data_IF_609183800311
#
_entry.id   IF_609183800311
#
_cell.length_a   1.000
_cell.length_b   1.000
_cell.length_c   1.000
_cell.angle_alpha   90.00
_cell.angle_beta   90.00
_cell.angle_gamma   90.00
#
_symmetry.space_group_name_H-M   'P 1'
#
loop_
_entity.id
_entity.type
_entity.pdbx_description
1 polymer ?
#
# COMPACT_ATOMS: atom_id res chain seq x y z
N UNK A 1 -2.40 -21.90 -29.30
CA UNK A 1 -1.56 -20.93 -29.12
C UNK A 1 -1.37 -20.39 -30.00
N UNK A 2 -1.71 -18.94 -29.35
CA UNK A 2 -1.35 -17.79 -31.04
C UNK A 2 0.16 -17.39 -30.28
N UNK A 3 0.81 -17.15 -31.02
CA UNK A 3 2.44 -16.13 -31.11
C UNK A 3 1.97 -15.02 -31.58
N UNK A 4 2.57 -14.34 -29.98
CA UNK A 4 2.27 -12.84 -30.22
C UNK A 4 3.68 -12.57 -30.81
N UNK A 5 3.09 -11.66 -31.77
CA UNK A 5 4.68 -11.21 -32.38
C UNK A 5 5.43 -9.68 -31.90
N UNK A 6 6.65 -9.72 -31.28
CA UNK A 6 7.52 -8.40 -30.60
C UNK A 6 7.58 -7.40 -30.63
N UNK A 7 7.23 -7.16 -32.19
CA UNK A 7 7.63 -6.27 -32.87
C UNK A 7 6.58 -4.95 -32.93
N UNK A 8 5.33 -5.14 -32.11
CA UNK A 8 3.87 -4.88 -32.48
C UNK A 8 3.29 -4.07 -31.31
N UNK A 9 4.30 -3.66 -30.30
CA UNK A 9 3.98 -2.91 -29.22
C UNK A 9 3.65 -1.53 -29.22
N UNK A 10 2.82 -1.24 -29.46
CA UNK A 10 2.07 0.19 -28.96
C UNK A 10 1.97 0.33 -27.37
N UNK A 11 1.50 1.41 -26.78
CA UNK A 11 1.57 2.03 -25.43
C UNK A 11 0.55 0.59 -24.83
N UNK A 12 -0.39 0.45 -25.81
CA UNK A 12 -1.40 -1.07 -25.18
C UNK A 12 -1.08 -1.98 -25.05
N UNK A 13 -0.05 -2.56 -26.05
CA UNK A 13 0.50 -3.81 -25.60
C UNK A 13 1.69 -3.97 -24.15
N UNK A 14 2.40 -3.25 -24.19
CA UNK A 14 3.00 -2.78 -23.09
C UNK A 14 2.14 -2.97 -21.95
N UNK A 15 0.96 -2.22 -21.94
CA UNK A 15 -0.11 -2.52 -20.74
C UNK A 15 -0.31 -4.00 -20.69
N UNK A 16 -0.74 -4.29 -21.99
CA UNK A 16 -0.52 -5.88 -21.74
C UNK A 16 0.12 -7.07 -21.26
N UNK A 17 1.06 -6.66 -21.70
CA UNK A 17 2.69 -7.59 -20.95
C UNK A 17 2.63 -7.18 -19.60
N UNK A 18 2.26 -5.95 -19.43
CA UNK A 18 2.72 -5.48 -17.69
C UNK A 18 1.48 -6.17 -16.87
N UNK A 19 -0.10 -6.65 -17.77
CA UNK A 19 -0.86 -7.21 -17.01
C UNK A 19 -0.67 -8.75 -16.97
N UNK A 20 -0.26 -8.92 -17.95
CA UNK A 20 0.08 -11.00 -18.13
C UNK A 20 1.66 -10.99 -17.16
N UNK A 21 2.38 -10.02 -17.00
CA UNK A 21 4.20 -10.62 -16.04
C UNK A 21 3.35 -10.36 -14.65
N UNK A 22 2.23 -10.66 -14.44
CA UNK A 22 1.76 -10.51 -12.31
C UNK A 22 1.91 -8.90 -12.31
N UNK A 23 0.69 -9.36 -11.17
CA UNK A 23 0.88 -7.51 -10.64
C UNK A 23 2.07 -8.11 -9.36
N UNK A 24 2.89 -8.88 -9.35
CA UNK A 24 4.02 -9.31 -8.68
C UNK A 24 5.30 -8.37 -8.92
N UNK A 25 5.00 -8.32 -10.32
CA UNK A 25 6.50 -6.99 -11.09
C UNK A 25 6.22 -5.83 -11.34
N UNK A 26 5.22 -5.33 -10.82
CA UNK A 26 4.60 -3.92 -10.72
C UNK A 26 5.34 -3.28 -9.49
N UNK A 27 6.83 -2.82 -10.36
CA UNK A 27 7.27 -1.73 -9.02
C UNK A 27 6.01 -0.60 -8.77
N UNK A 28 6.19 -0.82 -7.36
CA UNK A 28 5.62 1.10 -6.42
C UNK A 28 6.56 2.00 -6.65
N UNK A 29 6.30 3.18 -7.42
CA UNK A 29 7.07 4.55 -7.34
C UNK A 29 6.96 5.32 -6.09
N UNK A 30 8.08 6.37 -5.83
CA UNK A 30 7.80 7.17 -4.27
C UNK A 30 6.64 7.80 -4.34
N UNK A 31 5.92 8.29 -5.60
CA UNK A 31 4.98 9.08 -5.89
C UNK A 31 3.61 8.36 -6.05
N UNK A 32 3.54 7.41 -6.03
CA UNK A 32 2.33 6.50 -5.74
C UNK A 32 2.53 6.31 -4.04
N UNK A 33 3.66 5.83 -3.92
CA UNK A 33 3.81 5.50 -2.22
C UNK A 33 2.90 6.94 -1.03
N UNK A 34 3.05 8.36 -1.55
CA UNK A 34 3.22 9.36 -1.40
C UNK A 34 1.96 9.74 -0.98
N UNK A 35 0.67 8.89 -2.26
CA UNK A 35 -0.73 8.91 -2.23
C UNK A 35 -1.49 7.93 -1.47
N UNK A 36 -0.67 6.60 -1.50
CA UNK A 36 -0.88 5.37 -1.10
C UNK A 36 -1.43 5.98 0.76
N UNK A 37 0.01 6.68 1.21
CA UNK A 37 0.80 7.03 2.77
C UNK A 37 -0.10 8.13 2.65
N UNK A 38 -0.90 8.94 2.31
CA UNK A 38 -1.59 10.57 2.62
C UNK A 38 -1.07 10.98 2.60
N UNK A 39 0.33 11.12 1.54
CA UNK A 39 1.36 12.39 2.15
C UNK A 39 2.07 12.08 3.26
N UNK A 40 2.05 11.23 3.96
CA UNK A 40 2.97 11.45 5.11
C UNK A 40 4.20 10.87 5.05
N UNK A 41 4.99 10.72 4.06
CA UNK A 41 6.25 10.61 3.25
C UNK A 41 6.70 11.61 2.57
N UNK A 42 7.99 12.18 3.16
CA UNK A 42 8.44 13.03 2.60
C UNK A 42 9.40 12.37 2.02
N UNK A 43 10.96 12.90 0.89
CA UNK A 43 12.06 12.43 0.43
C UNK A 43 12.97 11.99 1.59
N UNK A 44 12.78 12.66 2.69
CA UNK A 44 14.17 12.57 3.80
C UNK A 44 13.27 11.58 4.70
N UNK A 45 11.97 10.84 5.01
CA UNK A 45 11.70 9.78 4.86
C UNK A 45 12.05 8.64 4.20
N UNK A 46 11.33 8.64 2.65
CA UNK A 46 12.18 7.54 1.87
C UNK A 46 13.81 7.25 1.90
N UNK A 47 14.67 8.54 2.30
CA UNK A 47 16.11 7.94 2.28
C UNK A 47 16.34 7.56 3.71
N UNK A 48 15.82 7.82 4.48
CA UNK A 48 15.95 6.86 5.84
C UNK A 48 15.62 5.81 5.96
N UNK A 49 14.62 5.18 5.63
CA UNK A 49 13.67 4.30 5.73
C UNK A 49 14.59 3.06 4.57
N UNK A 50 15.09 3.68 3.16
CA UNK A 50 16.21 2.93 2.56
C UNK A 50 17.45 3.16 3.10
N UNK A 51 17.91 4.03 3.72
CA UNK A 51 19.81 4.14 4.29
C UNK A 51 19.13 2.92 5.50
N UNK A 52 18.42 2.59 6.45
CA UNK A 52 18.18 1.65 7.17
C UNK A 52 17.85 0.52 6.89
N UNK A 53 17.42 0.20 5.34
CA UNK A 53 17.29 -1.36 4.89
C UNK A 53 15.97 -1.87 5.46
N UNK A 54 15.09 -0.97 5.71
CA UNK A 54 13.32 -1.21 5.99
C UNK A 54 12.76 -1.01 5.14
N UNK A 55 13.03 0.27 3.47
CA UNK A 55 12.16 -0.16 2.48
C UNK A 55 13.09 -0.24 1.63
N UNK A 56 13.39 -1.83 0.63
CA UNK A 56 14.32 -1.98 -0.12
C UNK A 56 14.35 -1.64 -1.23
N UNK A 57 14.83 -0.10 -1.94
CA UNK A 57 14.33 0.10 -3.68
C UNK A 57 14.89 -0.88 -4.16
N UNK A 58 14.10 -1.38 -5.52
CA UNK A 58 14.41 -1.83 -6.77
C UNK A 58 14.65 -0.97 -7.99
N UNK A 59 15.36 -1.87 -9.00
CA UNK A 59 15.69 -1.39 -10.37
C UNK A 59 14.69 -2.41 -11.09
N UNK A 60 13.82 -1.84 -12.27
CA UNK A 60 13.59 -3.28 -13.09
C UNK A 60 13.57 -2.07 -14.29
N UNK A 61 13.87 -2.76 -15.10
CA UNK A 61 13.74 -1.80 -16.64
C UNK A 61 14.19 -0.87 -16.97
N UNK A 62 15.25 -0.06 -15.78
CA UNK A 62 15.80 1.13 -15.56
C UNK A 62 14.61 2.07 -14.74
N UNK A 63 13.22 1.77 -14.11
CA UNK A 63 12.41 2.01 -13.53
C UNK A 63 13.14 1.82 -11.61
N UNK A 64 12.97 3.05 -11.42
CA UNK A 64 12.87 2.63 -9.56
C UNK A 64 11.95 2.87 -8.89
N UNK A 65 11.68 1.39 -7.97
CA UNK A 65 10.18 2.07 -6.52
C UNK A 65 10.49 0.53 -6.34
N UNK A 66 9.27 0.29 -5.52
CA UNK A 66 9.48 -0.75 -4.75
C UNK A 66 8.26 -1.76 -4.80
N UNK A 67 8.79 -3.19 -4.57
CA UNK A 67 7.95 -4.57 -4.70
C UNK A 67 6.93 -4.25 -3.35
N UNK A 68 5.60 -5.00 -3.15
CA UNK A 68 4.60 -4.76 -2.50
C UNK A 68 4.90 -5.35 -1.17
N UNK A 69 5.77 -6.84 -1.15
CA UNK A 69 6.21 -7.47 -0.13
C UNK A 69 7.19 -6.46 0.75
N UNK A 70 8.53 -5.77 0.26
CA UNK A 70 9.05 -5.09 1.24
C UNK A 70 8.25 -3.41 1.58
N UNK A 71 6.88 -3.13 0.87
CA UNK A 71 6.01 -2.27 1.54
C UNK A 71 5.68 -2.22 2.43
N UNK A 72 4.98 -3.65 2.74
CA UNK A 72 4.23 -4.19 3.58
C UNK A 72 5.05 -4.65 4.99
N UNK A 73 6.15 -5.33 4.56
CA UNK A 73 6.80 -5.33 5.60
C UNK A 73 7.32 -3.96 6.87
N UNK A 74 7.88 -2.79 5.97
CA UNK A 74 7.65 -1.90 6.01
C UNK A 74 6.43 -0.54 7.32
N UNK A 75 5.08 -1.42 6.17
CA UNK A 75 4.17 -1.20 7.02
C UNK A 75 3.57 -1.94 8.24
N UNK A 76 4.66 -2.67 8.73
CA UNK A 76 4.35 -3.53 9.79
C UNK A 76 4.01 -4.81 9.50
N UNK A 77 4.48 -5.50 8.44
CA UNK A 77 4.24 -6.97 7.90
C UNK A 77 3.31 -7.54 6.73
N UNK A 78 3.33 -8.69 6.43
CA UNK A 78 2.27 -8.96 5.28
C UNK A 78 1.24 -9.42 5.38
N UNK A 79 -0.08 -8.60 4.34
CA UNK A 79 -1.69 -9.17 4.34
C UNK A 79 -1.84 -10.28 5.27
N UNK A 80 -2.78 -10.39 5.47
CA UNK A 80 -3.68 -12.07 5.95
C UNK A 80 -4.02 -12.58 4.45
N UNK A 81 -4.23 -13.88 4.43
CA UNK A 81 -4.03 -14.46 2.89
C UNK A 81 -5.30 -14.01 2.55
N UNK A 82 -5.30 -14.15 1.17
CA UNK A 82 -6.35 -13.28 0.41
C UNK A 82 -6.88 -12.30 0.43
N UNK A 83 -6.26 -11.69 1.15
CA UNK A 83 -6.55 -9.51 1.10
C UNK A 83 -5.54 -8.86 0.23
N UNK A 84 -4.30 -9.46 -0.03
CA UNK A 84 -3.54 -9.15 -0.87
C UNK A 84 -4.00 -7.28 -1.69
N UNK A 85 -5.03 -7.97 -2.10
CA UNK A 85 -5.50 -7.48 -3.08
C UNK A 85 -6.36 -5.87 -2.08
N UNK A 86 -6.80 -6.09 -0.87
CA UNK A 86 -7.16 -5.16 -0.28
C UNK A 86 -6.10 -4.10 -0.05
N UNK A 87 -5.27 -5.06 0.35
CA UNK A 87 -3.77 -4.52 1.06
C UNK A 87 -3.29 -3.00 -0.06
N UNK A 88 -3.30 -3.59 -1.50
CA UNK A 88 -2.79 -3.05 -2.43
C UNK A 88 -3.46 -1.10 -2.50
N UNK A 89 -4.71 -1.02 -2.11
CA UNK A 89 -5.42 0.28 -2.06
C UNK A 89 -4.91 1.14 -1.07
N UNK A 90 -4.24 2.50 -1.73
CA UNK A 90 -4.15 3.63 -0.72
C UNK A 90 -4.81 3.60 0.68
N UNK A 91 -4.03 4.00 1.90
CA UNK A 91 -4.64 3.61 3.05
C UNK A 91 -5.19 4.44 3.62
N UNK A 92 -6.57 4.84 4.56
CA UNK A 92 -6.89 6.12 4.96
C UNK A 92 -6.60 6.30 6.77
N UNK A 93 -6.72 7.69 6.65
CA UNK A 93 -6.53 7.84 8.02
C UNK A 93 -7.89 7.86 9.44
N UNK A 94 -7.07 8.21 10.34
CA UNK A 94 -8.06 7.77 11.70
C UNK A 94 -9.72 8.36 11.59
N UNK A 95 -9.04 10.06 10.91
CA UNK A 95 -10.04 11.25 10.77
C UNK A 95 -11.20 10.82 9.41
N UNK A 96 -10.96 10.19 8.71
CA UNK A 96 -11.91 9.45 7.45
C UNK A 96 -12.57 8.59 8.19
N UNK A 97 -11.95 7.30 8.98
CA UNK A 97 -12.67 6.59 9.29
C UNK A 97 -13.61 7.64 10.96
N UNK A 98 -13.65 8.43 11.46
CA UNK A 98 -14.31 8.60 12.66
C UNK A 98 -15.65 9.29 11.81
N UNK A 99 -15.46 10.06 10.60
CA UNK A 99 -16.48 10.39 9.91
C UNK A 99 -17.34 9.91 9.51
N UNK A 100 -17.12 8.58 9.15
CA UNK A 100 -18.16 7.15 9.05
C UNK A 100 -18.72 6.26 10.29
N UNK A 101 -18.36 6.82 11.53
CA UNK A 101 -18.35 6.38 12.78
C UNK A 101 -18.81 7.40 14.19
N UNK A 102 -19.57 7.02 15.38
CA UNK A 102 -19.81 8.05 16.06
C UNK A 102 -18.32 8.05 16.83
N UNK A 103 -17.00 7.37 16.64
CA UNK A 103 -16.06 7.58 17.46
C UNK A 103 -15.15 8.29 16.83
N UNK A 104 -14.53 9.10 17.79
CA UNK A 104 -13.37 10.47 17.83
C UNK A 104 -12.27 9.58 17.09
N UNK A 105 -10.71 10.62 16.06
CA UNK A 105 -9.85 10.37 15.19
C UNK A 105 -9.09 9.73 16.54
N UNK A 106 -9.19 10.13 17.59
CA UNK A 106 -7.80 9.47 18.64
C UNK A 106 -9.07 8.42 19.45
N UNK A 107 -9.98 7.90 19.47
CA UNK A 107 -10.63 7.13 20.18
C UNK A 107 -10.19 5.52 19.02
N UNK A 108 -10.30 5.91 17.68
CA UNK A 108 -10.08 4.98 16.53
C UNK A 108 -8.41 4.82 16.60
N UNK A 109 -7.53 5.75 16.90
CA UNK A 109 -6.24 5.69 16.76
C UNK A 109 -6.16 4.89 18.57
N UNK A 110 -6.61 5.00 19.32
CA UNK A 110 -6.37 4.39 20.75
C UNK A 110 -7.16 2.49 20.56
N UNK A 111 -8.21 2.46 19.71
CA UNK A 111 -9.10 1.31 19.41
C UNK A 111 -7.47 0.23 19.12
N UNK A 112 -7.07 0.89 17.66
CA UNK A 112 -5.70 0.14 17.21
C UNK A 112 -4.61 -0.27 17.74
N UNK A 113 -3.92 1.27 18.70
CA UNK A 113 -2.94 0.51 20.23
C UNK A 113 -3.87 -0.52 20.72
N UNK A 114 -4.82 -1.04 20.99
CA UNK A 114 -5.06 -2.26 21.81
C UNK A 114 -5.41 -3.47 21.18
N UNK A 115 -5.42 -3.31 19.60
CA UNK A 115 -4.92 -3.97 18.71
C UNK A 115 -6.50 -4.69 18.52
N UNK A 116 -7.48 -3.89 18.38
CA UNK A 116 -8.73 -3.75 18.05
C UNK A 116 -9.57 -3.95 16.75
N UNK A 117 -8.52 -3.11 15.77
CA UNK A 117 -8.85 -2.71 14.56
C UNK A 117 -7.27 -2.63 13.99
N UNK A 118 -7.04 -3.41 12.87
CA UNK A 118 -5.94 -3.51 12.06
C UNK A 118 -5.46 -2.54 11.55
N UNK A 119 -4.20 -1.86 11.84
CA UNK A 119 -3.37 -0.86 11.33
C UNK A 119 -2.25 -0.93 10.63
N UNK A 120 -1.66 0.04 9.68
CA UNK A 120 -0.38 0.02 9.11
C UNK A 120 0.43 0.78 9.79
N UNK A 121 1.53 0.90 9.65
CA UNK A 121 2.76 2.21 10.34
C UNK A 121 3.74 2.76 9.28
N UNK A 122 3.33 3.82 9.06
CA UNK A 122 4.40 4.65 8.27
C UNK A 122 5.09 5.47 8.95
N UNK A 123 6.32 5.13 9.37
CA UNK A 123 6.90 6.11 10.41
C UNK A 123 6.11 6.02 11.85
N UNK A 124 5.78 7.29 11.73
CA UNK A 124 4.90 7.43 13.03
C UNK A 124 3.76 7.59 13.06
N UNK A 125 3.14 7.44 12.11
CA UNK A 125 1.61 7.58 11.67
C UNK A 125 0.70 6.30 11.47
N UNK A 126 0.04 5.76 11.61
CA UNK A 126 -1.18 4.97 11.82
C UNK A 126 -1.68 5.64 10.94
N UNK A 127 -2.25 4.34 9.77
CA UNK A 127 -2.85 4.73 8.90
C UNK A 127 -3.76 2.78 8.94
N UNK A 128 -4.62 3.13 7.68
CA UNK A 128 -5.53 2.05 8.13
C UNK A 128 -5.86 1.14 6.29
N UNK A 129 -6.41 0.09 6.63
CA UNK A 129 -6.78 -1.08 5.15
C UNK A 129 -7.96 -0.40 5.13
N UNK A 130 -8.53 0.65 4.00
CA UNK A 130 -10.13 0.99 3.95
C UNK A 130 -10.80 -0.10 4.07
N UNK A 131 -10.40 -1.64 3.22
CA UNK A 131 -11.22 -2.99 3.30
C UNK A 131 -11.55 -3.66 5.28
N UNK A 132 -10.52 -3.09 6.08
CA UNK A 132 -10.69 -3.57 7.48
C UNK A 132 -11.24 -2.64 8.09
N UNK A 133 -11.19 -1.24 7.66
CA UNK A 133 -11.94 -0.70 8.70
C UNK A 133 -13.91 -0.66 8.25
N UNK A 134 -13.68 -0.87 7.23
CA UNK A 134 -15.24 -1.21 6.47
C UNK A 134 -15.91 -2.21 7.47
N UNK A 135 -14.82 -3.36 7.59
CA UNK A 135 -15.21 -4.57 8.17
C UNK A 135 -15.32 -4.61 10.01
N UNK A 136 -14.31 -3.73 10.29
CA UNK A 136 -14.52 -3.26 11.77
C UNK A 136 -15.62 -2.54 11.91
N UNK A 137 -16.14 -1.66 11.09
CA UNK A 137 -17.33 -0.64 11.01
C UNK A 137 -18.87 -1.02 11.26
N UNK A 138 -18.29 -2.15 10.10
CA UNK A 138 -19.89 -3.28 10.00
C UNK A 138 -20.13 -4.01 11.54
N UNK A 139 -19.17 -4.49 12.80
CA UNK A 139 -19.57 -5.14 13.57
C UNK A 139 -20.26 -3.55 14.73
N UNK A 140 -20.76 -2.22 14.33
CA UNK A 140 -21.24 -1.35 14.69
C UNK A 140 -22.77 -1.01 14.19
N UNK A 141 -22.92 -1.33 13.17
CA UNK A 141 -24.23 -1.65 12.84
C UNK A 141 -25.27 -2.33 13.23
#
# INVERSE_FOLDING_TARGET
MKQINPHNTGPAGLEILLNELGPELQLVSRKQLRKRWQNHASDSSFWRAEKDGLLVPRRQCGVLGYDWRSIWEYEGGQPPVGLEHAYRIDLTTAEAIADLCPLSANSVKNLAKRGEIPFRQVGRVILFVPHEARTFLKRWA
#
